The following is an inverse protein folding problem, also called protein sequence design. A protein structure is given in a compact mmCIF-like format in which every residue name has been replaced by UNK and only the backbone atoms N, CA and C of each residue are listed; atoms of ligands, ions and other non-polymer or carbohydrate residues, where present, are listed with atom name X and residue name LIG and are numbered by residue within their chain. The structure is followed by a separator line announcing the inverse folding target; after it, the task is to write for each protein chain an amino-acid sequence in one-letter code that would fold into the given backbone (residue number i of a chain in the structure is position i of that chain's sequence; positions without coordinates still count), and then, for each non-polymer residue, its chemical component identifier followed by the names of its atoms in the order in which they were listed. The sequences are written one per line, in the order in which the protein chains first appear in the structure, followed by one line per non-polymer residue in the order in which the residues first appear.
data_IF_509594898921
#
_entry.id   IF_509594898921
#
_cell.length_a   1.000
_cell.length_b   1.000
_cell.length_c   1.000
_cell.angle_alpha   90.00
_cell.angle_beta   90.00
_cell.angle_gamma   90.00
#
_symmetry.space_group_name_H-M   'P 1'
#
loop_
_entity.id
_entity.type
_entity.pdbx_description
1 polymer ?
#
# COMPACT_ATOMS: atom_id res chain seq x y z
N UNK A 1 -43.57 62.43 -43.56
CA UNK A 1 -43.87 61.08 -42.83
C UNK A 1 -43.58 59.90 -43.03
N UNK A 2 -42.11 59.48 -42.83
CA UNK A 2 -41.49 58.08 -43.38
C UNK A 2 -40.65 57.87 -42.31
N UNK A 3 -41.14 56.50 -41.58
CA UNK A 3 -40.06 55.97 -40.63
C UNK A 3 -39.12 55.34 -41.71
N UNK A 4 -37.91 54.92 -41.78
CA UNK A 4 -37.10 54.00 -41.86
C UNK A 4 -36.97 53.21 -40.84
N UNK A 5 -37.16 51.69 -40.84
CA UNK A 5 -36.46 50.72 -39.98
C UNK A 5 -35.06 50.55 -40.23
N UNK A 6 -34.01 50.67 -39.92
CA UNK A 6 -32.99 50.30 -40.00
C UNK A 6 -32.78 48.81 -39.63
N UNK A 7 -32.54 47.68 -40.01
CA UNK A 7 -32.52 46.16 -39.08
C UNK A 7 -31.38 46.03 -39.24
N UNK A 8 -30.44 46.26 -37.83
CA UNK A 8 -29.23 45.58 -37.90
C UNK A 8 -29.09 44.46 -37.94
N UNK A 9 -28.50 43.49 -38.09
CA UNK A 9 -28.25 42.16 -38.33
C UNK A 9 -27.00 42.01 -37.28
N UNK A 10 -26.75 41.65 -36.28
CA UNK A 10 -25.34 41.13 -35.47
C UNK A 10 -24.85 39.58 -35.52
N UNK A 11 -23.96 39.40 -36.35
CA UNK A 11 -23.64 38.02 -36.47
C UNK A 11 -22.92 37.89 -35.34
N UNK A 12 -22.90 37.22 -34.66
CA UNK A 12 -22.42 36.62 -32.77
C UNK A 12 -21.51 35.58 -33.99
N UNK A 13 -20.62 35.79 -34.18
CA UNK A 13 -19.44 34.52 -34.52
C UNK A 13 -18.93 33.98 -32.98
N UNK A 14 -19.65 33.30 -32.14
CA UNK A 14 -18.97 32.58 -31.37
C UNK A 14 -17.78 31.71 -31.51
N UNK A 15 -16.66 31.97 -31.52
CA UNK A 15 -15.46 30.69 -31.33
C UNK A 15 -14.99 31.05 -29.95
N UNK A 16 -15.64 29.76 -29.83
CA UNK A 16 -15.66 28.92 -28.54
C UNK A 16 -14.57 27.62 -29.23
N UNK A 17 -12.82 28.25 -28.35
CA UNK A 17 -12.20 27.24 -28.39
C UNK A 17 -12.31 26.96 -26.88
N UNK A 18 -12.91 25.43 -27.09
CA UNK A 18 -13.14 24.69 -26.33
C UNK A 18 -12.04 23.89 -25.92
N UNK A 19 -10.93 24.33 -24.91
CA UNK A 19 -9.66 24.06 -24.40
C UNK A 19 -10.73 22.76 -23.62
N UNK A 20 -10.74 21.80 -24.14
CA UNK A 20 -11.32 20.60 -23.20
C UNK A 20 -9.74 19.95 -23.29
N UNK A 21 -9.07 20.12 -21.81
CA UNK A 21 -8.07 19.26 -21.43
C UNK A 21 -8.62 17.89 -21.08
N UNK A 22 -8.51 17.01 -22.16
CA UNK A 22 -8.81 15.67 -22.23
C UNK A 22 -7.50 15.26 -21.22
N UNK A 23 -7.40 15.00 -19.96
CA UNK A 23 -6.60 14.49 -19.23
C UNK A 23 -6.33 13.15 -18.85
N UNK A 24 -7.20 12.62 -20.42
CA UNK A 24 -6.82 11.02 -20.34
C UNK A 24 -5.69 11.28 -20.88
N UNK A 25 -4.62 10.88 -20.25
CA UNK A 25 -3.05 9.86 -20.66
C UNK A 25 -3.44 9.20 -20.74
N UNK A 26 -3.49 8.71 -22.48
CA UNK A 26 -3.19 6.93 -22.26
C UNK A 26 -2.15 6.24 -21.35
N UNK A 27 -2.90 5.59 -20.40
CA UNK A 27 -2.43 4.60 -19.58
C UNK A 27 -1.24 3.60 -20.41
N UNK A 28 -0.47 4.09 -20.82
CA UNK A 28 1.10 2.79 -21.45
C UNK A 28 0.66 1.03 -21.09
N UNK A 29 0.06 0.65 -21.49
CA UNK A 29 -0.19 -0.92 -21.36
C UNK A 29 1.47 -1.21 -21.35
N UNK A 30 2.43 -1.00 -20.45
CA UNK A 30 3.65 -2.14 -20.12
C UNK A 30 2.69 -3.25 -20.16
N UNK A 31 3.36 -4.18 -21.21
CA UNK A 31 3.69 -5.73 -21.19
C UNK A 31 4.67 -5.81 -19.61
N UNK A 32 4.65 -5.78 -18.78
CA UNK A 32 5.78 -5.93 -17.80
C UNK A 32 5.96 -7.07 -17.66
N UNK A 33 7.03 -7.21 -18.58
CA UNK A 33 7.83 -8.28 -18.10
C UNK A 33 9.45 -7.65 -16.91
N UNK A 34 9.01 -8.48 -15.78
CA UNK A 34 9.33 -7.94 -14.47
C UNK A 34 9.09 -7.34 -13.10
N UNK A 35 9.67 -6.82 -12.37
CA UNK A 35 9.21 -6.86 -11.34
C UNK A 35 8.37 -4.65 -11.38
N UNK A 36 7.36 -5.25 -10.23
CA UNK A 36 7.28 -3.72 -10.25
C UNK A 36 6.53 -3.60 -9.03
N UNK A 37 6.04 -2.22 -8.67
CA UNK A 37 6.11 -1.66 -7.26
C UNK A 37 5.03 -0.59 -7.61
N UNK A 38 4.07 -1.31 -6.42
CA UNK A 38 2.98 -0.74 -6.39
C UNK A 38 2.70 0.87 -5.07
N UNK A 39 1.94 1.19 -5.18
CA UNK A 39 1.21 2.05 -4.10
C UNK A 39 0.04 1.91 -3.77
N UNK A 40 0.27 1.34 -2.65
CA UNK A 40 -1.39 1.05 -1.98
C UNK A 40 -1.83 1.36 -0.74
N UNK A 41 -1.35 2.31 -0.11
CA UNK A 41 -1.60 3.60 0.69
C UNK A 41 -0.53 4.70 1.16
N UNK A 42 -0.62 5.59 1.10
CA UNK A 42 0.20 6.65 1.42
C UNK A 42 -0.32 7.67 2.92
N UNK A 43 -1.34 7.00 3.32
CA UNK A 43 -1.81 7.81 4.28
C UNK A 43 -0.90 7.54 6.17
N UNK A 44 -1.06 8.22 6.81
CA UNK A 44 -0.45 7.88 8.22
C UNK A 44 -1.38 6.97 8.88
N UNK A 45 -1.10 6.15 10.18
CA UNK A 45 -1.78 5.49 10.63
C UNK A 45 -2.97 5.39 10.96
N UNK A 46 -3.73 6.94 11.48
CA UNK A 46 -5.06 6.80 11.83
C UNK A 46 -5.92 7.54 10.52
N UNK A 47 -5.32 7.17 9.33
CA UNK A 47 -6.09 7.01 8.14
C UNK A 47 -7.18 8.19 8.17
N UNK A 48 -7.93 8.06 6.56
CA UNK A 48 -8.62 10.05 6.56
C UNK A 48 -10.27 9.14 5.99
N UNK A 49 -11.14 9.16 6.93
CA UNK A 49 -11.33 10.43 7.97
C UNK A 49 -10.20 10.01 8.89
N UNK A 50 -9.23 11.08 9.97
CA UNK A 50 -8.95 10.60 10.77
C UNK A 50 -9.62 11.01 11.89
N UNK A 51 -9.48 9.58 13.17
CA UNK A 51 -10.44 9.82 14.17
C UNK A 51 -10.51 11.15 15.50
N UNK A 52 -11.37 11.35 15.45
CA UNK A 52 -11.64 12.74 15.92
C UNK A 52 -11.01 14.09 15.60
N UNK A 53 -10.86 13.98 13.90
CA UNK A 53 -10.54 15.32 13.56
C UNK A 53 -11.45 16.12 12.79
N UNK A 54 -11.76 16.84 13.36
CA UNK A 54 -12.80 18.43 13.00
C UNK A 54 -12.23 19.38 12.09
N UNK A 55 -10.94 19.12 11.55
CA UNK A 55 -10.19 19.92 10.42
C UNK A 55 -11.19 20.23 9.29
N UNK A 56 -11.68 21.28 8.37
CA UNK A 56 -12.09 20.78 7.29
C UNK A 56 -11.90 19.63 6.10
N UNK A 57 -10.51 19.57 6.08
CA UNK A 57 -9.99 18.46 5.26
C UNK A 57 -10.95 17.03 5.54
N UNK A 58 -11.02 16.73 6.98
CA UNK A 58 -11.40 15.66 7.60
C UNK A 58 -13.20 15.77 7.86
N UNK A 59 -13.28 16.74 7.90
CA UNK A 59 -14.99 17.00 8.17
C UNK A 59 -15.86 16.26 7.11
N UNK A 60 -15.79 16.62 6.01
CA UNK A 60 -16.41 16.00 4.85
C UNK A 60 -16.67 14.40 4.74
N UNK A 61 -15.43 13.80 4.91
CA UNK A 61 -14.90 12.51 4.75
C UNK A 61 -15.65 11.89 5.54
N UNK A 62 -15.79 11.89 7.01
CA UNK A 62 -17.03 11.19 7.40
C UNK A 62 -18.65 11.04 6.94
N UNK A 63 -18.67 12.62 6.19
CA UNK A 63 -19.85 12.14 5.29
C UNK A 63 -19.97 11.68 4.68
N UNK A 64 -18.95 11.89 3.82
CA UNK A 64 -18.71 11.33 1.71
C UNK A 64 -17.28 11.03 2.23
N UNK A 65 -17.10 9.02 2.46
CA UNK A 65 -15.66 8.89 2.20
C UNK A 65 -15.10 8.52 1.25
N UNK A 66 -14.01 9.29 1.26
CA UNK A 66 -13.06 8.81 0.14
C UNK A 66 -12.47 7.06 -0.02
N UNK A 67 -12.92 6.64 -0.55
CA UNK A 67 -12.59 5.43 -0.58
C UNK A 67 -11.15 4.77 -0.87
N UNK A 68 -10.68 5.37 -1.67
CA UNK A 68 -8.94 5.53 -2.49
C UNK A 68 -7.94 6.15 -1.21
N UNK A 69 -8.45 6.57 -0.23
CA UNK A 69 -7.36 6.84 0.56
C UNK A 69 -7.59 5.89 1.60
N UNK A 70 -5.87 5.08 2.07
CA UNK A 70 -5.26 4.04 2.59
C UNK A 70 -4.54 4.42 3.33
N UNK A 71 -4.05 3.96 4.90
CA UNK A 71 -2.70 4.12 5.77
C UNK A 71 -1.55 3.56 4.32
N UNK A 72 -0.63 3.75 5.11
CA UNK A 72 0.69 2.98 3.89
C UNK A 72 0.84 1.95 4.09
N UNK A 73 1.11 1.63 2.65
CA UNK A 73 1.14 0.13 1.97
C UNK A 73 2.08 0.20 0.55
N UNK A 74 3.02 -0.84 0.48
CA UNK A 74 3.43 -0.80 -0.50
C UNK A 74 3.28 -2.16 -1.08
N UNK A 75 3.07 -2.52 -2.36
CA UNK A 75 2.79 -4.14 -2.98
C UNK A 75 4.10 -3.72 -4.00
N UNK A 76 4.89 -5.30 -4.06
CA UNK A 76 6.01 -5.88 -4.84
C UNK A 76 5.81 -7.22 -5.43
N UNK A 77 5.75 -7.20 -6.42
CA UNK A 77 5.28 -8.33 -7.60
C UNK A 77 6.41 -8.61 -8.17
N UNK A 78 6.81 -10.00 -8.80
CA UNK A 78 8.23 -10.66 -9.14
C UNK A 78 7.18 -11.73 -9.72
N UNK A 79 8.61 -12.90 -10.28
CA UNK A 79 8.07 -14.04 -10.85
C UNK A 79 8.97 -14.71 -10.24
N UNK A 80 9.28 -15.86 -10.12
CA UNK A 80 9.85 -17.33 -9.79
C UNK A 80 10.87 -17.38 -10.82
N UNK A 81 11.81 -18.47 -10.41
CA UNK A 81 12.67 -18.47 -11.95
C UNK A 81 11.53 -19.84 -12.48
N UNK A 82 11.21 -19.95 -11.81
CA UNK A 82 9.51 -21.10 -12.59
C UNK A 82 8.95 -19.76 -13.36
N UNK A 83 8.45 -18.96 -13.67
CA UNK A 83 8.11 -17.90 -13.87
C UNK A 83 6.46 -17.89 -13.61
N UNK A 84 6.05 -18.48 -12.02
CA UNK A 84 5.38 -18.37 -10.79
C UNK A 84 5.25 -16.75 -10.69
N UNK A 85 4.36 -15.99 -10.37
CA UNK A 85 3.68 -14.78 -10.15
C UNK A 85 3.72 -14.87 -8.46
N UNK A 86 4.71 -13.94 -7.85
CA UNK A 86 5.29 -13.63 -6.44
C UNK A 86 4.96 -12.87 -5.50
N UNK A 87 4.75 -12.07 -4.99
CA UNK A 87 4.40 -10.89 -4.07
C UNK A 87 4.38 -10.83 -2.82
N UNK A 88 4.90 -9.70 -2.63
CA UNK A 88 5.68 -8.73 -1.44
C UNK A 88 4.59 -7.54 -0.90
N UNK A 89 4.01 -7.86 0.46
CA UNK A 89 3.19 -6.56 0.93
C UNK A 89 3.86 -5.60 1.70
N UNK A 90 4.05 -4.70 1.92
CA UNK A 90 4.84 -3.76 3.12
C UNK A 90 4.00 -2.66 3.75
N UNK A 91 3.95 -3.87 5.50
CA UNK A 91 2.68 -3.51 6.07
C UNK A 91 1.48 -4.08 6.09
N UNK A 92 1.01 -4.50 7.00
CA UNK A 92 -0.44 -5.22 7.42
C UNK A 92 -1.35 -3.96 7.82
N UNK A 93 -2.14 -3.30 7.28
CA UNK A 93 -2.58 -2.48 7.78
C UNK A 93 -4.12 -2.29 8.18
N UNK A 94 -4.69 -1.23 8.75
CA UNK A 94 -6.32 -1.72 8.89
C UNK A 94 -6.84 -1.46 7.98
N UNK A 95 -6.48 -0.74 6.37
CA UNK A 95 -7.15 -1.24 5.40
C UNK A 95 -6.74 -2.63 4.86
N UNK A 96 -6.02 -3.24 5.60
CA UNK A 96 -5.73 -4.76 4.41
C UNK A 96 -6.56 -5.52 3.83
N UNK A 97 -7.44 -5.70 4.13
CA UNK A 97 -8.31 -6.20 3.45
C UNK A 97 -8.78 -5.72 1.89
N UNK A 98 -8.86 -4.48 1.71
CA UNK A 98 -8.47 -3.73 0.71
C UNK A 98 -7.52 -3.35 -0.29
N UNK A 99 -6.48 -3.78 0.36
CA UNK A 99 -4.80 -3.26 -0.23
C UNK A 99 -4.58 -5.00 0.01
N UNK A 100 -4.94 -5.78 0.24
CA UNK A 100 -5.10 -7.25 0.08
C UNK A 100 -5.66 -7.64 -1.62
N UNK A 101 -6.96 -7.30 -1.88
CA UNK A 101 -7.88 -7.38 -2.57
C UNK A 101 -7.35 -6.68 -3.90
N UNK A 102 -6.61 -5.75 -3.95
CA UNK A 102 -6.50 -4.54 -4.91
C UNK A 102 -4.74 -5.34 -5.64
N UNK A 103 -3.80 -5.82 -4.52
CA UNK A 103 -2.88 -6.41 -4.75
C UNK A 103 -2.95 -7.77 -5.50
N UNK A 104 -3.40 -8.37 -5.45
CA UNK A 104 -3.97 -10.35 -5.80
C UNK A 104 -5.10 -9.79 -6.67
N UNK A 105 -5.97 -9.28 -7.39
CA UNK A 105 -6.10 -8.91 -8.34
C UNK A 105 -6.18 -8.06 -9.56
N UNK A 106 -4.95 -7.53 -9.49
CA UNK A 106 -4.33 -6.53 -10.58
C UNK A 106 -3.30 -7.26 -11.05
N UNK A 107 -3.07 -8.63 -10.13
CA UNK A 107 -1.53 -8.58 -10.50
C UNK A 107 -1.30 -10.38 -10.37
N UNK A 108 -2.34 -11.05 -9.88
CA UNK A 108 -2.77 -12.68 -9.58
C UNK A 108 -1.90 -13.23 -8.68
N UNK A 109 -1.63 -12.49 -7.81
CA UNK A 109 -0.59 -13.32 -6.57
C UNK A 109 -1.50 -14.21 -5.87
N UNK A 110 -1.35 -15.20 -5.66
CA UNK A 110 -2.00 -16.21 -4.82
C UNK A 110 -1.15 -16.12 -3.55
N UNK A 111 -2.35 -15.86 -2.32
CA UNK A 111 -2.05 -16.05 -0.84
C UNK A 111 -0.77 -16.66 -0.23
N UNK A 112 -0.25 -18.02 -0.99
CA UNK A 112 0.08 -18.56 -0.78
C UNK A 112 1.89 -18.51 -1.50
N UNK A 113 1.90 -17.63 -2.10
CA UNK A 113 2.98 -16.99 -2.55
C UNK A 113 3.25 -15.38 -2.57
N UNK A 114 2.11 -15.06 -1.09
CA UNK A 114 2.28 -13.75 -0.79
C UNK A 114 3.53 -13.96 0.26
N UNK A 115 4.17 -12.93 0.61
CA UNK A 115 4.97 -12.49 2.17
C UNK A 115 4.32 -11.41 2.81
N UNK A 116 4.00 -10.61 3.67
CA UNK A 116 4.26 -9.35 4.59
C UNK A 116 5.79 -9.16 4.94
N UNK A 117 5.54 -8.30 4.69
CA UNK A 117 7.15 -7.52 5.46
C UNK A 117 6.78 -6.25 6.39
N UNK A 118 6.70 -5.99 7.62
CA UNK A 118 6.59 -5.10 8.81
C UNK A 118 7.80 -4.26 9.06
N UNK A 119 7.42 -2.88 9.40
CA UNK A 119 8.39 -1.90 9.60
C UNK A 119 8.40 -1.90 10.96
N UNK A 120 7.50 -1.66 11.83
CA UNK A 120 7.31 -1.34 13.55
C UNK A 120 5.65 -1.60 13.79
N UNK A 121 5.96 -1.49 15.12
CA UNK A 121 4.66 -2.37 15.81
C UNK A 121 3.97 -0.91 16.19
N UNK A 122 3.46 -0.31 15.06
CA UNK A 122 2.49 1.59 15.38
C UNK A 122 1.26 0.78 14.82
N UNK A 123 0.24 1.18 15.72
CA UNK A 123 -1.25 0.43 14.77
C UNK A 123 -1.53 0.28 13.23
N UNK A 124 -1.02 1.59 12.45
CA UNK A 124 -1.06 1.78 11.13
C UNK A 124 -0.24 0.93 10.35
N UNK A 125 0.79 -0.24 10.84
CA UNK A 125 1.90 -0.60 10.04
C UNK A 125 1.53 -2.55 10.11
N UNK A 126 0.79 -3.04 11.30
CA UNK A 126 0.39 -4.14 11.67
C UNK A 126 -0.87 -4.89 12.34
N UNK A 127 -2.18 -4.07 12.18
CA UNK A 127 -2.91 -4.21 13.26
C UNK A 127 -4.13 -4.99 12.11
N UNK A 128 -3.73 -5.19 10.59
CA UNK A 128 -4.56 -5.82 9.61
C UNK A 128 -4.26 -6.82 9.21
N UNK A 129 -2.66 -7.73 10.22
CA UNK A 129 -2.59 -9.12 10.57
C UNK A 129 -3.81 -9.55 10.66
N UNK A 130 -4.69 -8.36 11.52
CA UNK A 130 -5.68 -9.45 12.31
C UNK A 130 -6.54 -10.13 11.12
N UNK A 131 -7.01 -9.77 10.12
CA UNK A 131 -7.55 -10.18 8.71
C UNK A 131 -6.80 -11.64 8.69
N UNK A 132 -5.95 -11.93 9.17
CA UNK A 132 -5.21 -13.49 8.55
C UNK A 132 -5.88 -14.80 9.33
N UNK A 133 -6.74 -14.01 10.61
CA UNK A 133 -7.21 -15.23 11.32
C UNK A 133 -8.23 -15.75 11.20
N UNK A 134 -8.92 -16.96 11.99
CA UNK A 134 -9.91 -17.46 11.70
C UNK A 134 -12.03 -16.79 11.42
N UNK A 135 -11.40 -15.58 11.97
CA UNK A 135 -12.46 -14.89 11.66
C UNK A 135 -13.07 -13.84 10.74
N UNK A 136 -11.50 -13.92 9.68
CA UNK A 136 -12.03 -13.46 8.59
C UNK A 136 -11.20 -14.04 7.32
N UNK A 137 -10.29 -14.49 7.01
CA UNK A 137 -9.33 -14.85 6.43
C UNK A 137 -9.24 -16.25 6.40
N UNK A 138 -9.06 -16.63 7.90
CA UNK A 138 -8.81 -17.97 7.96
C UNK A 138 -7.06 -18.28 7.07
N UNK A 139 -6.31 -17.77 6.61
CA UNK A 139 -5.62 -17.86 6.10
C UNK A 139 -4.08 -19.01 6.79
N UNK A 140 -3.55 -20.00 5.66
CA UNK A 140 -2.40 -20.57 5.79
C UNK A 140 -0.78 -20.42 5.75
N UNK A 141 -0.07 -20.65 6.80
CA UNK A 141 1.44 -20.18 6.22
C UNK A 141 1.40 -18.61 5.74
N UNK A 142 1.13 -17.44 5.98
CA UNK A 142 1.41 -16.68 5.09
C UNK A 142 2.50 -15.95 6.24
N UNK A 143 3.33 -15.55 5.06
CA UNK A 143 5.16 -15.63 5.54
C UNK A 143 4.71 -14.13 6.56
N UNK A 144 5.14 -14.18 7.49
CA UNK A 144 5.09 -11.99 8.22
C UNK A 144 6.94 -12.16 8.64
N UNK A 145 7.58 -11.35 7.84
CA UNK A 145 9.33 -10.90 8.38
C UNK A 145 8.99 -9.52 8.79
N UNK A 146 9.14 -9.80 10.23
CA UNK A 146 9.26 -8.56 11.00
C UNK A 146 11.45 -8.82 12.03
N UNK A 147 11.24 -7.47 12.55
CA UNK A 147 12.46 -7.66 13.51
C UNK A 147 12.30 -8.64 14.35
N UNK A 148 13.40 -8.53 15.64
CA UNK A 148 13.20 -10.07 16.05
C UNK A 148 12.22 -9.92 17.51
N UNK A 149 12.90 -8.62 17.63
CA UNK A 149 11.90 -7.67 19.09
C UNK A 149 10.14 -8.19 18.82
N UNK A 150 9.77 -7.37 17.44
CA UNK A 150 8.70 -7.49 16.89
C UNK A 150 8.12 -8.29 16.97
N UNK A 151 8.73 -9.73 16.09
CA UNK A 151 8.16 -11.49 16.27
C UNK A 151 8.50 -11.25 17.65
N UNK A 152 8.99 -11.28 18.63
CA UNK A 152 8.20 -11.97 20.21
C UNK A 152 7.13 -11.19 20.81
N UNK A 153 6.82 -10.00 20.30
CA UNK A 153 5.81 -9.21 20.79
C UNK A 153 4.42 -9.99 19.90
N UNK A 154 4.85 -10.17 18.66
CA UNK A 154 3.91 -11.09 17.83
C UNK A 154 3.48 -12.61 18.81
N UNK A 155 4.31 -13.19 18.96
CA UNK A 155 4.03 -14.36 19.10
C UNK A 155 3.87 -14.47 20.89
N UNK A 156 4.00 -13.40 21.52
CA UNK A 156 3.31 -13.33 23.07
C UNK A 156 2.47 -12.44 23.31
N UNK A 157 1.69 -11.71 22.65
CA UNK A 157 0.57 -10.70 22.88
C UNK A 157 -0.42 -10.98 21.76
N UNK A 158 -1.88 -11.60 22.01
CA UNK A 158 -2.80 -10.59 22.19
C UNK A 158 -3.07 -10.25 20.78
N UNK A 159 -4.15 -10.29 19.93
CA UNK A 159 -4.47 -11.31 19.15
C UNK A 159 -3.51 -11.86 17.99
N UNK A 160 -2.55 -11.66 18.09
CA UNK A 160 -1.65 -12.03 16.79
C UNK A 160 -1.09 -13.48 17.09
N UNK A 161 -0.70 -13.42 19.14
CA UNK A 161 -0.13 -14.99 18.90
C UNK A 161 -1.26 -16.15 18.65
N UNK A 162 -2.11 -15.62 18.84
CA UNK A 162 -3.63 -16.97 18.22
C UNK A 162 -3.25 -17.55 16.63
N UNK A 163 -2.79 -16.05 16.03
CA UNK A 163 -2.61 -16.25 14.41
C UNK A 163 -1.45 -17.37 14.18
N UNK A 164 -0.20 -17.15 15.03
CA UNK A 164 1.06 -17.80 15.11
C UNK A 164 0.94 -19.19 15.58
N UNK A 165 -0.08 -19.45 16.85
CA UNK A 165 -0.05 -21.04 17.25
C UNK A 165 -0.89 -21.91 16.45
N UNK A 166 -2.26 -21.14 15.83
CA UNK A 166 -2.93 -21.45 14.37
C UNK A 166 -2.03 -22.11 13.02
N UNK A 167 -1.41 -21.27 12.82
CA UNK A 167 -0.44 -21.67 11.61
C UNK A 167 -1.34 -20.49 10.75
N UNK A 168 -1.86 -19.48 11.25
CA UNK A 168 -2.53 -18.70 10.34
C UNK A 168 -1.15 -18.04 9.44
N UNK A 169 -0.25 -17.27 10.36
CA UNK A 169 0.65 -17.05 10.11
C UNK A 169 2.26 -17.68 10.06
N UNK A 170 3.23 -17.49 9.52
CA UNK A 170 4.42 -17.46 9.74
C UNK A 170 5.47 -16.83 9.82
N UNK A 171 6.05 -16.75 10.97
CA UNK A 171 6.62 -15.38 11.37
C UNK A 171 8.11 -15.65 11.02
N UNK A 172 9.00 -15.06 10.25
CA UNK A 172 10.49 -15.36 10.06
C UNK A 172 11.06 -13.99 10.43
N UNK A 173 11.87 -14.02 10.88
CA UNK A 173 13.10 -13.06 11.24
C UNK A 173 13.90 -12.63 10.29
N UNK A 174 13.57 -10.93 10.44
CA UNK A 174 14.39 -9.59 9.50
C UNK A 174 15.75 -9.63 10.59
N UNK A 175 16.72 -9.73 9.56
CA UNK A 175 18.40 -8.78 10.07
C UNK A 175 18.43 -7.91 9.05
N UNK A 176 19.05 -6.59 10.47
CA UNK A 176 19.72 -5.73 9.64
C UNK A 176 20.45 -5.60 8.45
N UNK A 177 20.91 -4.90 7.19
CA UNK A 177 21.54 -5.30 6.28
C UNK A 177 21.42 -6.80 5.54
N UNK A 178 20.89 -7.76 6.03
CA UNK A 178 20.73 -9.16 5.28
C UNK A 178 19.83 -9.04 4.04
N UNK A 179 19.77 -9.62 3.15
CA UNK A 179 18.78 -9.36 1.99
C UNK A 179 17.72 -10.46 1.80
N UNK A 180 16.27 -10.23 1.55
CA UNK A 180 15.65 -11.45 1.38
C UNK A 180 14.91 -11.09 0.31
N UNK A 181 15.32 -12.43 -0.61
CA UNK A 181 14.79 -12.57 -2.39
C UNK A 181 13.11 -12.36 -2.20
N UNK A 182 12.95 -11.77 -2.72
CA UNK A 182 11.17 -11.81 -3.40
C UNK A 182 11.59 -11.70 -5.25
N UNK A 183 10.49 -13.63 -5.63
CA UNK A 183 11.37 -13.47 -6.60
C UNK A 183 12.84 -14.27 -7.08
N UNK A 184 12.99 -13.63 -8.60
CA UNK A 184 13.97 -14.45 -9.23
C UNK A 184 14.83 -12.76 -9.04
N UNK A 185 14.35 -11.66 -9.50
CA UNK A 185 14.64 -10.51 -9.56
C UNK A 185 14.95 -9.23 -8.56
N UNK A 186 13.79 -9.28 -7.60
CA UNK A 186 13.90 -8.30 -5.94
C UNK A 186 14.66 -8.79 -5.17
N UNK A 187 15.27 -7.56 -3.93
CA UNK A 187 15.98 -8.19 -3.07
C UNK A 187 15.22 -6.92 -1.99
N UNK A 188 15.09 -7.43 -0.63
CA UNK A 188 14.31 -6.16 0.16
C UNK A 188 15.72 -6.74 1.12
N UNK A 189 15.72 -5.48 1.64
CA UNK A 189 17.34 -5.26 2.83
C UNK A 189 16.29 -4.18 3.31
N UNK A 190 16.24 -5.09 5.08
CA UNK A 190 15.88 -3.84 6.05
C UNK A 190 17.20 -3.15 6.56
N UNK A 191 16.61 -1.99 6.52
CA UNK A 191 17.88 -0.75 7.54
C UNK A 191 16.99 0.11 8.64
N UNK A 192 17.88 -0.13 9.84
CA UNK A 192 17.67 0.11 10.75
C UNK A 192 17.53 2.24 10.48
N UNK A 193 16.11 2.39 11.39
CA UNK A 193 15.73 3.97 10.80
C UNK A 193 15.71 4.32 12.38
N UNK A 194 15.72 6.18 12.72
CA UNK A 194 15.14 6.32 13.64
C UNK A 194 14.05 6.69 13.59
N UNK A 195 13.26 6.16 14.78
CA UNK A 195 11.84 5.74 15.25
C UNK A 195 11.76 5.54 16.83
N UNK A 196 10.40 6.21 16.35
CA UNK A 196 10.08 5.48 18.50
C UNK A 196 10.35 4.11 18.55
N UNK A 197 10.99 3.30 19.16
CA UNK A 197 11.37 2.04 19.11
C UNK A 197 10.57 1.63 20.32
N UNK A 198 9.41 1.23 20.58
CA UNK A 198 8.29 0.73 21.15
C UNK A 198 8.45 -0.67 21.52
N UNK A 199 7.20 -1.31 20.93
CA UNK A 199 7.14 -2.98 20.93
C UNK A 199 8.08 -3.55 19.76
N UNK A 200 9.19 -2.56 19.00
CA UNK A 200 9.82 -3.37 18.05
C UNK A 200 10.84 -2.68 17.66
N UNK A 201 11.83 -3.04 17.17
CA UNK A 201 12.95 -2.15 16.34
C UNK A 201 12.20 -1.36 15.22
N UNK A 202 12.44 0.11 14.71
CA UNK A 202 12.00 0.18 13.24
C UNK A 202 12.71 -0.03 12.00
N UNK A 203 12.76 -0.52 11.10
CA UNK A 203 13.52 -0.33 10.21
C UNK A 203 12.29 0.49 8.81
N UNK A 204 13.21 0.52 7.41
CA UNK A 204 13.22 1.06 6.74
C UNK A 204 12.94 -0.54 5.26
N UNK A 205 13.00 -0.44 4.67
CA UNK A 205 13.42 -1.27 3.23
C UNK A 205 13.43 -0.69 2.20
N UNK A 206 14.87 -0.98 1.91
CA UNK A 206 15.54 -0.45 0.27
C UNK A 206 15.44 -2.10 -0.47
N UNK A 207 14.89 -1.48 -1.42
CA UNK A 207 14.23 -2.64 -2.56
C UNK A 207 15.00 -2.63 -3.86
N UNK A 208 15.50 -3.35 -4.03
CA UNK A 208 16.47 -3.29 -4.97
C UNK A 208 15.93 -4.83 -6.53
N UNK A 209 15.22 -4.00 -6.96
CA UNK A 209 15.40 -4.63 -8.46
C UNK A 209 16.34 -4.75 -9.39
N UNK A 210 16.07 -5.12 -10.87
CA UNK A 210 16.99 -5.58 -11.85
C UNK A 210 17.98 -4.25 -12.54
N UNK A 211 16.96 -2.95 -12.36
CA UNK A 211 17.08 -1.67 -12.90
C UNK A 211 17.18 -0.69 -12.21
N UNK A 212 15.97 -0.43 -10.98
CA UNK A 212 16.09 0.52 -9.81
C UNK A 212 16.15 0.22 -8.56
N UNK A 213 15.93 1.15 -7.75
CA UNK A 213 16.17 0.33 -6.46
C UNK A 213 15.35 2.31 -5.89
N UNK A 214 14.16 1.42 -5.20
CA UNK A 214 13.26 1.97 -4.02
C UNK A 214 14.06 1.81 -3.02
N UNK A 215 13.57 3.32 -1.90
CA UNK A 215 13.73 3.09 -0.21
C UNK A 215 12.37 3.33 -0.09
N UNK A 216 12.23 2.69 1.06
CA UNK A 216 10.50 3.12 1.41
C UNK A 216 11.06 3.13 3.37
N UNK A 217 10.42 3.87 3.76
CA UNK A 217 10.66 4.44 5.04
C UNK A 217 9.52 5.16 5.48
N UNK A 218 8.57 4.51 5.81
CA UNK A 218 7.15 5.39 5.95
C UNK A 218 7.08 5.60 7.35
N UNK A 219 8.06 5.55 8.07
CA UNK A 219 7.80 6.16 9.43
C UNK A 219 9.41 6.82 9.74
N UNK A 220 9.60 7.92 10.09
CA UNK A 220 11.06 8.09 10.56
C UNK A 220 11.23 9.48 11.16
N UNK A 221 11.55 9.55 12.57
CA UNK A 221 11.61 10.39 13.16
C UNK A 221 13.26 10.36 14.55
N UNK A 222 14.11 10.98 14.59
CA UNK A 222 14.75 11.43 15.50
C UNK A 222 15.44 12.21 15.18
#
# INVERSE_FOLDING_TARGET
MHRFQIMVVLSLLAFGLSACFDGAGERQEYAVDGPLLHVLGTLQDGGAPHIGCNRPCCRNLFLRPATDRKVVCLGVTDTTAGGERVGAMFEATPDFPSQLQAFQSDWDIPLERLSVFLTHAHIGHYSGLMFLGREALGAKNVEVWAMPRFRDFLTTNGPWSQLVELGNIRLKALTENQHIAIGANVRVIPLRVPHRDEYSETVGYRIEGPRNTALFIPDINK
#
